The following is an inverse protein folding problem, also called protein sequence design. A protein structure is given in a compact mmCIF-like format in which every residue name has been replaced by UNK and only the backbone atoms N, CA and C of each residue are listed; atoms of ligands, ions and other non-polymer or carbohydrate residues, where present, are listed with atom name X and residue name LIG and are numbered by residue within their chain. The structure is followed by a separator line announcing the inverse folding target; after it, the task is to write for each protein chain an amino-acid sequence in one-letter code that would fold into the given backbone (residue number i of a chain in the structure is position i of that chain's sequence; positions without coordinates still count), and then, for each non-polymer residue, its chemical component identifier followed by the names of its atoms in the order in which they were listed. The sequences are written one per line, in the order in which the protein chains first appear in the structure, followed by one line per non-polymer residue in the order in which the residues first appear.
data_IF_093397558305
#
_entry.id   IF_093397558305
#
_cell.length_a   1.000
_cell.length_b   1.000
_cell.length_c   1.000
_cell.angle_alpha   90.00
_cell.angle_beta   90.00
_cell.angle_gamma   90.00
#
_symmetry.space_group_name_H-M   'P 1'
#
loop_
_entity.id
_entity.type
_entity.pdbx_description
1 polymer ?
#
# COMPACT_ATOMS: atom_id res chain seq x y z
N UNK A 1 32.96 65.41 -37.62
CA UNK A 1 31.76 65.77 -36.64
C UNK A 1 31.27 64.37 -35.75
N UNK A 2 32.16 63.52 -35.58
CA UNK A 2 31.69 63.43 -34.29
C UNK A 2 30.59 62.41 -33.61
N UNK A 3 30.46 61.20 -33.79
CA UNK A 3 30.98 59.94 -32.47
C UNK A 3 30.05 60.33 -31.30
N UNK A 4 29.08 59.60 -31.36
CA UNK A 4 28.40 59.08 -30.03
C UNK A 4 27.99 57.40 -29.88
N UNK A 5 28.74 56.73 -29.64
CA UNK A 5 28.31 55.60 -29.73
C UNK A 5 28.59 55.06 -27.87
N UNK A 6 27.65 54.84 -27.39
CA UNK A 6 27.55 54.74 -25.84
C UNK A 6 28.32 53.35 -25.05
N UNK A 7 28.67 52.94 -23.97
CA UNK A 7 29.65 51.77 -24.10
C UNK A 7 28.12 50.57 -23.34
N UNK A 8 28.32 49.38 -24.37
CA UNK A 8 27.25 48.44 -23.83
C UNK A 8 28.10 47.83 -22.60
N UNK A 9 27.00 47.54 -21.61
CA UNK A 9 26.81 46.50 -20.50
C UNK A 9 27.18 45.00 -21.07
N UNK A 10 28.26 44.71 -20.00
CA UNK A 10 28.95 43.69 -19.97
C UNK A 10 27.50 42.27 -19.65
N UNK A 11 28.67 41.31 -20.57
CA UNK A 11 27.30 39.59 -20.33
C UNK A 11 28.45 38.87 -19.65
N UNK A 12 27.70 38.54 -18.49
CA UNK A 12 27.68 37.83 -17.65
C UNK A 12 27.50 36.08 -18.41
N UNK A 13 29.18 35.38 -18.62
CA UNK A 13 28.62 33.87 -18.81
C UNK A 13 27.38 33.28 -18.39
N UNK A 14 26.51 32.96 -19.20
CA UNK A 14 25.40 31.61 -18.97
C UNK A 14 26.43 30.25 -18.24
N UNK A 15 26.16 30.06 -16.87
CA UNK A 15 26.43 28.88 -16.15
C UNK A 15 25.19 27.63 -17.29
N UNK A 16 25.62 27.00 -17.63
CA UNK A 16 24.95 26.00 -18.27
C UNK A 16 24.89 24.42 -17.34
N UNK A 17 24.34 24.96 -15.98
CA UNK A 17 23.64 23.63 -15.74
C UNK A 17 22.32 23.37 -15.37
N UNK A 18 22.34 22.33 -17.11
CA UNK A 18 21.32 21.69 -17.20
C UNK A 18 21.95 20.46 -16.90
N UNK A 19 20.49 19.58 -16.38
CA UNK A 19 20.55 17.95 -16.41
C UNK A 19 21.30 17.55 -15.74
N UNK A 20 20.48 17.17 -14.07
CA UNK A 20 20.61 16.13 -13.32
C UNK A 20 19.25 16.24 -12.42
N UNK A 21 17.97 16.50 -12.67
CA UNK A 21 16.51 15.94 -12.31
C UNK A 21 16.39 14.55 -12.44
N UNK A 22 16.52 13.69 -11.81
CA UNK A 22 16.69 12.43 -11.21
C UNK A 22 14.70 12.34 -11.46
N UNK A 23 14.67 11.55 -13.14
CA UNK A 23 13.38 11.45 -13.43
C UNK A 23 13.00 10.14 -12.77
N UNK A 24 12.28 10.78 -11.48
CA UNK A 24 11.67 9.32 -10.99
C UNK A 24 10.43 8.78 -12.41
N UNK A 25 10.38 7.29 -12.55
CA UNK A 25 10.33 7.04 -13.45
C UNK A 25 8.70 6.34 -13.12
N UNK A 26 7.69 6.39 -13.71
CA UNK A 26 6.30 6.21 -13.63
C UNK A 26 6.54 4.76 -12.94
N UNK A 27 5.31 4.25 -11.74
CA UNK A 27 5.73 2.70 -11.74
C UNK A 27 5.18 2.48 -13.16
N UNK A 28 5.30 0.72 -12.62
CA UNK A 28 5.12 -0.26 -13.94
C UNK A 28 3.56 -0.28 -13.71
N UNK A 29 2.99 -0.62 -14.89
CA UNK A 29 1.45 -0.81 -14.69
C UNK A 29 0.86 -2.02 -13.32
N UNK A 30 1.29 -2.71 -13.15
CA UNK A 30 1.54 -4.02 -12.10
C UNK A 30 1.54 -3.14 -10.70
N UNK A 31 2.23 -2.65 -10.14
CA UNK A 31 2.44 -2.10 -9.50
C UNK A 31 1.17 -1.27 -9.13
N UNK A 32 1.22 0.05 -10.22
CA UNK A 32 0.24 1.03 -10.00
C UNK A 32 -1.19 0.07 -10.37
N UNK A 33 -1.62 -0.70 -10.81
CA UNK A 33 -2.92 -1.43 -10.23
C UNK A 33 -2.51 -1.95 -9.06
N UNK A 34 -1.82 -2.55 -8.43
CA UNK A 34 -1.72 -3.07 -6.71
C UNK A 34 -1.97 -1.75 -5.76
N UNK A 35 -1.46 -0.73 -5.99
CA UNK A 35 -1.25 0.71 -5.51
C UNK A 35 -3.15 0.86 -5.08
N UNK A 36 -3.43 0.76 -6.43
CA UNK A 36 -4.83 1.31 -6.17
C UNK A 36 -6.11 -0.03 -5.76
N UNK A 37 -5.48 -0.97 -6.01
CA UNK A 37 -6.20 -2.08 -5.21
C UNK A 37 -6.08 -1.82 -3.81
N UNK A 38 -4.89 -1.60 -3.52
CA UNK A 38 -4.48 -1.64 -1.83
C UNK A 38 -5.17 -0.29 -1.19
N UNK A 39 -4.63 0.53 -2.01
CA UNK A 39 -5.51 2.06 -1.51
C UNK A 39 -7.49 1.64 -1.32
N UNK A 40 -8.15 0.68 -2.61
CA UNK A 40 -9.73 0.63 -2.09
C UNK A 40 -9.71 -0.20 -1.14
N UNK A 41 -9.18 -1.23 -1.47
CA UNK A 41 -9.12 -2.39 -0.06
C UNK A 41 -9.12 -1.64 1.15
N UNK A 42 -8.20 -0.72 1.82
CA UNK A 42 -7.98 0.33 3.09
C UNK A 42 -9.26 1.08 3.09
N UNK A 43 -9.61 1.78 2.03
CA UNK A 43 -10.83 2.49 2.00
C UNK A 43 -12.25 1.75 2.54
N UNK A 44 -12.23 0.43 1.92
CA UNK A 44 -13.38 0.00 2.48
C UNK A 44 -13.04 -0.86 3.84
N UNK A 45 -12.16 -1.05 3.90
CA UNK A 45 -12.01 -1.23 5.40
C UNK A 45 -12.59 -0.53 6.21
N UNK A 46 -11.70 0.65 6.17
CA UNK A 46 -12.02 2.24 6.80
C UNK A 46 -13.52 2.59 7.46
N UNK A 47 -14.44 2.27 5.52
CA UNK A 47 -15.91 1.97 6.09
C UNK A 47 -16.18 0.99 7.12
N UNK A 48 -15.64 0.27 8.17
CA UNK A 48 -16.54 -0.37 9.06
C UNK A 48 -16.16 0.07 10.42
N UNK A 49 -14.94 1.16 10.13
CA UNK A 49 -14.45 1.82 11.34
C UNK A 49 -13.34 1.35 12.05
N UNK A 50 -13.15 1.46 13.02
CA UNK A 50 -11.71 0.92 14.16
C UNK A 50 -11.51 -0.22 14.36
N UNK A 51 -10.79 -0.72 15.60
CA UNK A 51 -11.44 -1.90 16.08
C UNK A 51 -11.64 -3.14 15.63
N UNK A 52 -11.33 -3.21 14.03
CA UNK A 52 -12.03 -4.17 13.44
C UNK A 52 -11.03 -5.61 13.64
N UNK A 53 -11.75 -6.66 13.05
CA UNK A 53 -10.42 -7.66 13.35
C UNK A 53 -9.34 -7.63 11.57
N UNK A 54 -8.43 -8.51 12.15
CA UNK A 54 -7.41 -8.59 10.69
C UNK A 54 -8.28 -9.55 9.45
N UNK A 55 -8.17 -8.48 8.22
CA UNK A 55 -9.04 -8.43 7.19
C UNK A 55 -7.84 -9.20 5.92
N UNK A 56 -8.05 -10.36 4.98
CA UNK A 56 -7.52 -11.22 4.31
C UNK A 56 -8.02 -10.86 2.98
N UNK A 57 -7.36 -10.57 1.79
CA UNK A 57 -7.88 -10.70 0.75
C UNK A 57 -7.23 -11.20 -0.50
N UNK A 58 -7.43 -12.14 -1.30
CA UNK A 58 -7.47 -12.46 -2.43
C UNK A 58 -7.48 -11.41 -3.42
N UNK A 59 -6.46 -11.14 -4.35
CA UNK A 59 -6.26 -10.17 -5.45
C UNK A 59 -6.05 -11.35 -6.79
N UNK A 60 -7.25 -11.00 -7.40
CA UNK A 60 -7.33 -12.22 -8.99
C UNK A 60 -7.78 -11.03 -10.36
N UNK A 61 -6.55 -11.31 -11.31
CA UNK A 61 -6.88 -10.83 -12.45
C UNK A 61 -8.42 -10.84 -12.96
N UNK A 62 -8.93 -9.61 -13.01
CA UNK A 62 -10.67 -9.33 -13.22
C UNK A 62 -10.68 -10.38 -14.79
N UNK A 63 -10.21 -9.72 -15.64
CA UNK A 63 -9.84 -10.41 -16.98
C UNK A 63 -9.82 -11.89 -16.71
N UNK A 64 -8.73 -12.65 -16.20
CA UNK A 64 -8.91 -14.21 -16.47
C UNK A 64 -10.70 -14.55 -15.31
N UNK A 65 -10.78 -13.16 -14.42
CA UNK A 65 -12.25 -14.10 -13.25
C UNK A 65 -13.32 -14.42 -14.44
N UNK A 66 -13.23 -12.84 -15.32
CA UNK A 66 -14.57 -12.99 -16.43
C UNK A 66 -14.23 -13.74 -17.81
N UNK A 67 -13.25 -14.47 -18.06
CA UNK A 67 -13.30 -15.55 -18.89
C UNK A 67 -13.41 -16.54 -18.26
N UNK A 68 -12.85 -17.00 -16.90
CA UNK A 68 -13.13 -18.57 -16.18
C UNK A 68 -14.96 -18.89 -15.88
N UNK A 69 -15.31 -17.29 -15.35
CA UNK A 69 -16.96 -17.17 -15.37
C UNK A 69 -17.12 -16.25 -15.67
N UNK A 70 -17.80 -15.93 -17.28
CA UNK A 70 -18.57 -14.99 -17.69
C UNK A 70 -19.89 -14.82 -16.85
N UNK A 71 -20.53 -15.27 -16.52
CA UNK A 71 -21.35 -14.49 -15.40
C UNK A 71 -21.29 -13.42 -14.42
N UNK A 72 -19.91 -13.30 -14.40
CA UNK A 72 -19.34 -12.69 -13.34
C UNK A 72 -19.36 -11.42 -13.82
N UNK A 73 -19.86 -11.09 -15.12
CA UNK A 73 -20.20 -9.82 -15.94
C UNK A 73 -21.02 -8.52 -15.45
N UNK A 74 -22.42 -9.80 -14.90
CA UNK A 74 -23.67 -9.08 -14.71
C UNK A 74 -23.64 -8.93 -12.96
N UNK A 75 -22.38 -9.10 -12.19
CA UNK A 75 -22.39 -8.59 -10.89
C UNK A 75 -21.31 -7.56 -10.83
N UNK A 76 -20.18 -7.21 -11.69
CA UNK A 76 -19.76 -5.93 -11.31
C UNK A 76 -20.05 -5.04 -12.17
N UNK A 77 -19.98 -3.68 -11.68
CA UNK A 77 -20.24 -2.80 -12.28
C UNK A 77 -19.95 -2.48 -14.00
N UNK A 78 -20.49 -2.02 -14.96
CA UNK A 78 -20.37 -1.77 -16.47
C UNK A 78 -18.64 -1.36 -16.55
N UNK A 79 -18.83 -0.25 -15.94
CA UNK A 79 -16.99 0.31 -16.07
C UNK A 79 -16.27 -0.44 -15.79
N UNK A 80 -16.05 -1.23 -14.15
CA UNK A 80 -15.10 -2.29 -14.22
C UNK A 80 -14.90 -3.17 -15.36
N UNK A 81 -16.01 -4.12 -15.62
CA UNK A 81 -15.90 -5.40 -17.08
C UNK A 81 -15.08 -3.93 -18.34
N UNK A 82 -15.35 -3.04 -18.06
CA UNK A 82 -14.72 -2.64 -19.46
C UNK A 82 -13.40 -2.18 -19.14
N UNK A 83 -13.13 -1.69 -18.13
CA UNK A 83 -11.53 -1.37 -17.69
C UNK A 83 -10.96 -2.73 -17.36
N UNK A 84 -11.53 -3.87 -17.28
CA UNK A 84 -10.27 -5.22 -17.01
C UNK A 84 -10.15 -5.56 -18.38
N UNK A 85 -11.35 -5.26 -19.37
CA UNK A 85 -10.78 -6.10 -20.82
C UNK A 85 -9.81 -5.37 -21.75
N UNK A 86 -9.37 -4.32 -21.16
CA UNK A 86 -8.69 -3.63 -21.70
C UNK A 86 -6.88 -3.99 -21.23
N UNK A 87 -7.09 -4.44 -19.83
CA UNK A 87 -6.04 -3.70 -19.26
C UNK A 87 -5.88 -5.18 -18.18
N UNK A 88 -4.89 -6.40 -18.29
CA UNK A 88 -4.14 -7.25 -17.79
C UNK A 88 -3.74 -7.67 -16.25
N UNK A 89 -3.78 -6.08 -15.74
CA UNK A 89 -3.37 -6.02 -14.51
C UNK A 89 -4.02 -5.12 -13.83
N UNK A 90 -5.21 -4.99 -13.97
CA UNK A 90 -6.60 -5.01 -13.44
C UNK A 90 -6.97 -6.14 -12.51
N UNK A 91 -7.16 -5.62 -10.93
CA UNK A 91 -7.28 -6.76 -10.05
C UNK A 91 -8.65 -6.63 -9.92
N UNK A 92 -9.53 -7.74 -8.92
CA UNK A 92 -10.64 -7.63 -8.35
C UNK A 92 -9.81 -8.25 -6.99
N UNK A 93 -10.52 -7.41 -5.93
CA UNK A 93 -10.19 -7.75 -4.59
C UNK A 93 -11.43 -8.57 -3.71
N UNK A 94 -11.04 -9.62 -3.24
CA UNK A 94 -11.91 -10.66 -3.03
C UNK A 94 -11.63 -11.02 -1.67
N UNK A 95 -12.82 -10.02 -0.30
CA UNK A 95 -12.58 -10.07 0.78
C UNK A 95 -12.86 -12.22 1.17
N UNK A 96 -11.39 -12.58 2.62
CA UNK A 96 -11.87 -13.96 2.61
C UNK A 96 -12.22 -13.71 4.05
N UNK A 97 -13.80 -14.61 3.68
CA UNK A 97 -14.34 -14.93 5.22
C UNK A 97 -13.94 -16.12 6.06
N UNK A 98 -14.70 -16.50 7.20
CA UNK A 98 -13.90 -17.67 8.30
C UNK A 98 -13.10 -18.14 8.58
N UNK A 99 -12.10 -16.81 8.61
CA UNK A 99 -10.36 -16.74 9.06
C UNK A 99 -10.34 -17.64 10.21
N UNK A 100 -9.30 -18.64 9.96
CA UNK A 100 -9.53 -19.65 11.38
C UNK A 100 -8.65 -18.66 12.41
N UNK A 101 -9.32 -18.89 13.67
CA UNK A 101 -9.25 -17.93 15.11
C UNK A 101 -7.32 -18.64 15.46
N UNK A 102 -6.99 -17.42 15.61
CA UNK A 102 -5.41 -17.94 15.75
C UNK A 102 -4.80 -17.12 16.64
N UNK A 103 -3.70 -17.27 17.54
CA UNK A 103 -3.40 -16.14 18.45
C UNK A 103 -2.52 -15.05 17.82
N UNK A 104 -1.95 -15.33 16.73
CA UNK A 104 -1.06 -14.05 16.14
C UNK A 104 -1.50 -13.89 14.68
N UNK A 105 -1.38 -12.96 14.06
CA UNK A 105 -0.94 -12.04 12.50
C UNK A 105 -0.39 -13.33 11.46
N UNK A 106 1.30 -13.53 12.58
CA UNK A 106 2.33 -14.33 11.76
C UNK A 106 1.60 -15.97 11.94
N UNK A 107 1.10 -16.53 12.84
CA UNK A 107 0.31 -17.52 12.62
C UNK A 107 -0.62 -17.54 11.39
N UNK A 108 -1.27 -16.82 11.20
CA UNK A 108 -3.07 -16.36 10.37
C UNK A 108 -2.12 -16.66 8.85
N UNK A 109 -1.42 -16.08 8.60
CA UNK A 109 -0.49 -15.96 7.37
C UNK A 109 0.50 -17.00 7.05
N UNK A 110 1.06 -17.86 7.53
CA UNK A 110 1.85 -18.89 7.81
C UNK A 110 0.79 -20.12 7.59
N UNK A 111 -0.24 -20.04 7.47
CA UNK A 111 -1.30 -21.18 7.14
C UNK A 111 -2.41 -21.01 6.13
N UNK A 112 -2.68 -19.56 5.69
CA UNK A 112 -3.05 -19.42 4.29
C UNK A 112 -2.29 -20.17 2.90
N UNK A 113 -3.34 -20.34 2.20
CA UNK A 113 -2.70 -20.94 1.26
C UNK A 113 -3.44 -20.64 -0.12
N UNK A 114 -2.85 -20.38 -1.22
CA UNK A 114 -3.71 -19.72 -2.75
C UNK A 114 -3.45 -20.49 -3.35
N UNK A 115 -4.51 -21.08 -4.04
CA UNK A 115 -4.48 -21.30 -5.70
C UNK A 115 -3.88 -20.55 -6.78
N UNK A 116 -3.30 -20.75 -8.07
CA UNK A 116 -2.98 -20.34 -8.78
C UNK A 116 -3.20 -19.25 -9.61
N UNK A 117 -4.46 -19.33 -9.75
CA UNK A 117 -5.32 -18.52 -10.12
C UNK A 117 -5.21 -17.13 -9.29
N UNK A 118 -5.01 -17.05 -8.01
CA UNK A 118 -4.74 -16.04 -7.20
C UNK A 118 -3.43 -15.51 -7.42
N UNK A 119 -3.93 -13.86 -7.94
CA UNK A 119 -2.37 -13.18 -8.54
C UNK A 119 -1.35 -12.46 -7.06
N UNK A 120 -2.15 -12.24 -6.12
CA UNK A 120 -1.74 -11.87 -5.34
C UNK A 120 -2.82 -11.55 -4.42
N UNK A 121 -2.09 -11.11 -2.98
CA UNK A 121 -2.84 -11.23 -1.51
C UNK A 121 -2.87 -10.07 -1.01
N UNK A 122 -3.44 -9.43 -0.06
CA UNK A 122 -4.02 -8.10 0.64
C UNK A 122 -4.28 -8.10 2.39
N UNK A 123 -3.75 -7.80 2.99
CA UNK A 123 -4.36 -7.86 4.58
C UNK A 123 -4.16 -6.20 5.16
N UNK A 124 -5.45 -6.50 5.99
CA UNK A 124 -5.12 -5.12 6.81
C UNK A 124 -5.42 -5.51 8.23
N UNK A 125 -4.63 -4.37 9.07
CA UNK A 125 -4.63 -4.95 10.53
C UNK A 125 -4.03 -3.58 11.00
N UNK A 126 -4.54 -3.73 12.15
CA UNK A 126 -4.70 -2.17 13.03
C UNK A 126 -3.62 -2.60 13.99
N UNK A 127 -3.27 -1.27 14.56
CA UNK A 127 -1.42 -1.94 15.26
C UNK A 127 -1.29 -0.32 15.95
N UNK A 128 -1.07 -0.29 16.79
CA UNK A 128 -0.78 0.55 17.89
C UNK A 128 0.79 0.63 17.55
N UNK A 129 1.45 2.12 17.37
CA UNK A 129 3.05 2.46 16.97
C UNK A 129 3.19 3.57 17.90
N UNK A 130 4.64 2.87 18.26
CA UNK A 130 5.19 4.49 18.57
C UNK A 130 6.31 5.21 17.68
N UNK A 131 6.33 6.74 17.92
CA UNK A 131 7.27 7.58 17.16
C UNK A 131 8.82 6.79 17.26
N UNK A 132 9.92 6.46 16.61
CA UNK A 132 11.18 6.39 16.60
C UNK A 132 11.79 6.82 18.25
N UNK A 133 11.81 7.88 17.82
CA UNK A 133 12.68 8.70 19.50
C UNK A 133 11.54 7.98 20.85
N UNK A 134 10.20 7.64 20.83
CA UNK A 134 10.17 6.88 21.89
C UNK A 134 9.75 5.54 21.68
N UNK A 135 10.29 4.60 20.87
CA UNK A 135 10.71 3.44 20.91
C UNK A 135 12.07 3.52 21.33
N UNK A 136 13.08 3.78 20.87
CA UNK A 136 14.46 3.81 21.60
C UNK A 136 14.27 4.05 23.32
N UNK A 137 13.09 4.20 24.06
CA UNK A 137 13.30 4.30 25.78
C UNK A 137 12.32 3.18 25.97
N UNK A 138 12.05 2.39 25.00
CA UNK A 138 11.22 1.56 25.67
C UNK A 138 11.80 0.65 26.52
N UNK A 139 11.29 0.26 27.63
CA UNK A 139 11.83 -0.99 28.03
C UNK A 139 11.75 -2.60 27.36
N UNK A 140 13.00 -3.41 27.80
CA UNK A 140 13.08 -4.80 27.47
C UNK A 140 12.27 -5.44 27.67
N UNK A 141 11.88 -5.44 28.87
CA UNK A 141 11.24 -6.71 29.82
C UNK A 141 9.92 -6.52 28.64
N UNK A 142 8.54 -7.47 28.44
CA UNK A 142 8.31 -7.65 27.49
C UNK A 142 6.78 -7.00 28.55
N UNK A 143 6.20 -7.53 29.48
CA UNK A 143 4.97 -6.65 30.36
C UNK A 143 5.72 -5.41 30.45
N UNK A 144 6.41 -4.90 30.81
CA UNK A 144 7.17 -3.36 31.04
C UNK A 144 6.34 -2.69 29.84
N UNK A 145 7.47 -2.83 28.18
CA UNK A 145 7.34 -2.72 27.05
C UNK A 145 5.66 -2.62 26.54
N UNK A 146 4.49 -3.11 27.30
CA UNK A 146 3.77 -3.50 26.56
C UNK A 146 2.63 -2.16 27.36
N UNK A 147 3.29 -1.64 28.92
CA UNK A 147 2.57 -1.00 29.65
C UNK A 147 3.27 0.17 29.34
N UNK A 148 4.08 0.40 28.91
CA UNK A 148 4.86 1.78 27.63
C UNK A 148 4.47 2.44 26.76
N UNK A 149 4.08 1.32 26.01
CA UNK A 149 3.14 1.63 24.63
C UNK A 149 1.99 1.93 24.95
N UNK A 150 1.37 1.62 25.80
CA UNK A 150 -0.13 1.71 26.03
C UNK A 150 -0.28 3.17 26.76
N UNK A 151 0.74 3.26 27.69
CA UNK A 151 0.72 4.39 28.08
C UNK A 151 1.06 6.32 27.72
N UNK A 152 2.02 5.56 26.65
CA UNK A 152 3.00 6.75 26.37
C UNK A 152 1.79 7.73 25.12
N UNK A 153 2.43 9.02 25.16
CA UNK A 153 1.35 10.30 24.46
C UNK A 153 1.02 10.32 23.59
N UNK A 154 2.35 9.93 22.87
CA UNK A 154 2.68 10.23 21.28
C UNK A 154 2.48 8.87 20.85
N UNK A 155 1.79 7.25 21.30
CA UNK A 155 1.18 6.34 20.57
C UNK A 155 -0.38 6.72 19.64
N UNK A 156 0.59 6.25 18.31
CA UNK A 156 -0.32 6.55 17.07
C UNK A 156 -1.38 5.00 16.78
N UNK A 157 -2.60 5.03 16.74
CA UNK A 157 -3.32 4.05 15.97
C UNK A 157 -3.27 4.31 14.56
N UNK A 158 -2.19 3.31 13.94
CA UNK A 158 -2.64 3.01 12.58
C UNK A 158 -2.92 1.87 12.29
N UNK A 159 -4.00 2.19 10.79
CA UNK A 159 -4.40 0.79 10.34
C UNK A 159 -3.27 0.83 8.94
N UNK A 160 -2.79 -0.66 8.67
CA UNK A 160 -1.98 -0.79 7.36
C UNK A 160 -2.66 -1.81 6.52
N UNK A 161 -2.83 -1.64 5.52
CA UNK A 161 -2.93 -2.52 4.40
C UNK A 161 -1.65 -2.88 3.57
N UNK A 162 -1.54 -4.01 3.35
CA UNK A 162 -0.21 -4.56 2.63
C UNK A 162 -1.03 -5.40 1.81
N UNK A 163 -0.54 -5.52 0.29
CA UNK A 163 -0.38 -6.31 -0.97
C UNK A 163 0.91 -6.76 -1.46
N UNK A 164 0.35 -7.66 -2.23
CA UNK A 164 1.47 -8.57 -2.64
C UNK A 164 1.39 -8.59 -3.66
N UNK A 165 1.93 -9.34 -5.03
CA UNK A 165 1.83 -9.54 -5.98
C UNK A 165 2.60 -11.21 -6.38
N UNK A 166 2.41 -12.27 -6.51
CA UNK A 166 3.28 -13.28 -7.31
C UNK A 166 4.31 -13.08 -7.86
N UNK A 167 4.15 -12.02 -8.93
CA UNK A 167 5.43 -11.51 -10.29
C UNK A 167 6.25 -10.90 -9.23
N UNK A 168 6.06 -10.21 -7.38
CA UNK A 168 7.32 -9.58 -7.20
C UNK A 168 6.47 -8.05 -6.44
N UNK A 169 5.54 -7.38 -7.02
CA UNK A 169 5.39 -5.89 -6.63
C UNK A 169 4.89 -6.30 -5.45
N UNK A 170 4.53 -5.21 -4.50
CA UNK A 170 4.64 -4.76 -3.34
C UNK A 170 3.63 -3.31 -3.20
N UNK A 171 3.01 -3.25 -2.09
CA UNK A 171 2.60 -1.98 -2.08
C UNK A 171 2.04 -2.02 -0.65
N UNK A 172 2.30 -0.90 0.32
CA UNK A 172 1.59 -0.50 1.33
C UNK A 172 1.00 0.78 1.28
N UNK A 173 -0.05 0.95 2.37
CA UNK A 173 -0.44 1.99 2.96
C UNK A 173 -1.10 2.00 4.26
N UNK A 174 -1.10 3.33 5.31
CA UNK A 174 -1.14 3.58 6.01
C UNK A 174 -1.98 4.79 6.27
N UNK A 175 -3.17 4.22 7.25
CA UNK A 175 -3.77 5.57 8.00
C UNK A 175 -4.01 6.07 9.33
N UNK A 176 -3.20 6.98 9.79
CA UNK A 176 -3.82 7.19 11.52
C UNK A 176 -5.02 7.62 11.74
N UNK A 177 -5.33 7.07 13.06
CA UNK A 177 -6.70 7.43 13.67
C UNK A 177 -6.38 8.81 13.94
N UNK A 178 -5.45 9.68 14.42
CA UNK A 178 -5.23 11.00 14.56
C UNK A 178 -5.89 11.83 13.02
N UNK A 179 -5.75 10.86 12.03
CA UNK A 179 -5.95 11.86 10.74
C UNK A 179 -6.95 10.65 9.83
N UNK A 180 -7.70 10.37 10.33
CA UNK A 180 -8.91 9.36 9.71
C UNK A 180 -9.64 9.93 8.75
N UNK A 181 -8.87 10.55 7.32
CA UNK A 181 -9.68 10.93 5.94
C UNK A 181 -9.21 10.34 5.06
N UNK A 182 -9.63 9.90 3.78
CA UNK A 182 -9.42 9.40 2.99
C UNK A 182 -8.23 10.06 1.61
N UNK A 183 -8.16 11.74 2.31
CA UNK A 183 -7.19 12.46 1.63
C UNK A 183 -5.91 12.17 2.31
N UNK A 184 -5.68 11.68 3.80
CA UNK A 184 -4.95 11.57 4.71
C UNK A 184 -4.45 9.72 4.63
N UNK A 185 -4.12 9.02 3.46
CA UNK A 185 -3.27 8.15 3.52
C UNK A 185 -2.38 7.86 2.72
N UNK A 186 -0.69 7.55 3.56
CA UNK A 186 0.41 7.69 2.86
C UNK A 186 0.36 5.88 2.56
N UNK A 187 1.30 6.33 1.11
CA UNK A 187 1.17 5.11 0.42
C UNK A 187 2.68 4.58 -0.07
N UNK A 188 3.10 3.73 -0.12
CA UNK A 188 4.63 3.29 -0.47
C UNK A 188 4.91 1.59 -0.84
N UNK A 189 5.63 1.29 -1.68
CA UNK A 189 6.06 0.19 -1.99
C UNK A 189 6.36 -1.05 -0.59
N UNK A 190 7.47 -0.17 0.43
CA UNK A 190 7.90 -0.80 1.49
C UNK A 190 7.72 -0.02 2.72
N UNK A 191 6.35 0.27 3.05
CA UNK A 191 6.19 1.17 4.37
C UNK A 191 6.37 0.32 5.88
N UNK A 192 6.34 -0.94 5.55
CA UNK A 192 5.70 -2.53 6.49
C UNK A 192 6.78 -3.77 5.87
N UNK A 193 7.82 -3.59 6.13
CA UNK A 193 8.79 -4.77 5.45
C UNK A 193 8.69 -6.20 5.70
N UNK A 194 8.49 -6.18 7.12
CA UNK A 194 8.02 -7.34 7.88
C UNK A 194 6.58 -8.07 7.40
N UNK A 195 5.58 -7.13 7.32
CA UNK A 195 4.33 -7.52 6.69
C UNK A 195 4.77 -7.83 5.47
N UNK A 196 5.09 -6.94 4.53
CA UNK A 196 5.23 -7.38 3.13
C UNK A 196 5.85 -8.38 2.96
N UNK A 197 7.14 -9.20 3.37
CA UNK A 197 7.32 -10.52 2.93
C UNK A 197 6.63 -11.26 3.86
N UNK A 198 5.79 -11.43 5.56
CA UNK A 198 5.06 -12.10 5.31
C UNK A 198 3.52 -12.86 4.61
N UNK A 199 3.29 -11.73 4.02
CA UNK A 199 2.37 -11.89 2.78
C UNK A 199 2.66 -12.66 1.94
N UNK A 200 4.37 -12.12 0.90
CA UNK A 200 5.11 -13.08 -0.31
C UNK A 200 4.92 -14.61 0.11
N UNK A 201 5.30 -14.70 1.58
CA UNK A 201 5.63 -16.17 2.05
C UNK A 201 4.68 -17.33 2.09
N UNK A 202 3.12 -16.68 1.81
CA UNK A 202 2.02 -17.23 1.70
C UNK A 202 1.73 -18.02 0.31
N UNK A 203 2.68 -17.42 -0.70
CA UNK A 203 2.70 -18.30 -2.45
C UNK A 203 4.02 -19.03 -2.29
N UNK A 204 3.91 -19.85 -1.26
CA UNK A 204 5.34 -20.68 -1.25
C UNK A 204 4.68 -22.39 -1.58
#
# INVERSE_FOLDING_TARGET
MTDATQPAPHEEPHDERQDEQTGATAPDPATAHLATSVREIERHVAGGGWDGPVRVFALVSTAAALEAEPGLAAQLAPEVVDAARGDEHHLTSVEQEGLPQVESLEELLGILTWPDTVAGAAVVVERVVLPSAAEDAMPADPDEALAYLMGHPDRQDVRIAVGALRTGETWSVLRTRAHDDDAAVAGGPDLVPGLTEAIRATFL
#
